data_IF_055995841088
#
_entry.id   IF_055995841088
#
_cell.length_a   1.000
_cell.length_b   1.000
_cell.length_c   1.000
_cell.angle_alpha   90.00
_cell.angle_beta   90.00
_cell.angle_gamma   90.00
#
_symmetry.space_group_name_H-M   'P 1'
#
loop_
_entity.id
_entity.type
_entity.pdbx_description
1 polymer ?
#
# COMPACT_ATOMS: atom_id res chain seq x y z
N UNK A 1 -12.87 -27.52 -6.09
CA UNK A 1 -14.37 -27.47 -6.81
C UNK A 1 -14.02 -25.87 -7.01
N UNK A 2 -13.26 -25.30 -7.20
CA UNK A 2 -13.19 -23.76 -7.28
C UNK A 2 -12.21 -23.61 -8.84
N UNK A 3 -10.81 -24.55 -8.85
CA UNK A 3 -9.97 -24.12 -10.02
C UNK A 3 -10.67 -24.09 -11.34
N UNK A 4 -11.59 -24.76 -11.81
CA UNK A 4 -12.63 -23.90 -12.97
C UNK A 4 -12.77 -22.68 -13.27
N UNK A 5 -13.60 -22.31 -12.09
CA UNK A 5 -14.28 -20.95 -11.81
C UNK A 5 -12.74 -20.16 -11.67
N UNK A 6 -11.99 -20.50 -10.60
CA UNK A 6 -10.59 -19.39 -11.14
C UNK A 6 -10.19 -19.28 -12.51
N UNK A 7 -10.04 -20.07 -12.95
CA UNK A 7 -9.69 -20.17 -14.47
C UNK A 7 -10.07 -19.37 -15.62
N UNK A 8 -11.51 -19.26 -15.58
CA UNK A 8 -13.07 -18.66 -16.05
C UNK A 8 -12.87 -17.28 -16.12
N UNK A 9 -12.49 -16.85 -14.72
CA UNK A 9 -12.74 -15.46 -14.06
C UNK A 9 -11.42 -14.84 -14.73
N UNK A 10 -9.85 -15.83 -14.67
CA UNK A 10 -8.79 -15.07 -15.44
C UNK A 10 -8.91 -14.65 -16.63
N UNK A 11 -9.51 -15.82 -17.65
CA UNK A 11 -9.31 -15.25 -18.32
C UNK A 11 -10.30 -14.59 -18.93
N UNK A 12 -11.52 -14.09 -18.68
CA UNK A 12 -12.20 -13.27 -19.10
C UNK A 12 -11.66 -11.75 -18.27
N UNK A 13 -11.03 -11.68 -17.29
CA UNK A 13 -10.40 -10.37 -17.16
C UNK A 13 -8.86 -10.07 -17.86
N UNK A 14 -8.31 -11.05 -18.34
CA UNK A 14 -7.14 -11.35 -19.02
C UNK A 14 -7.32 -10.99 -20.65
N UNK A 15 -8.71 -11.53 -21.17
CA UNK A 15 -9.15 -11.59 -22.52
C UNK A 15 -8.64 -12.52 -23.27
N UNK A 16 -7.95 -14.11 -22.61
CA UNK A 16 -7.36 -15.12 -22.90
C UNK A 16 -8.79 -16.54 -22.76
N UNK A 17 -8.08 -17.12 -22.98
CA UNK A 17 -8.75 -18.51 -23.06
C UNK A 17 -8.95 -18.90 -21.89
N UNK A 18 -9.60 -19.82 -21.42
CA UNK A 18 -9.63 -20.77 -20.16
C UNK A 18 -8.36 -21.75 -20.49
N UNK A 19 -8.48 -22.14 -21.39
CA UNK A 19 -7.53 -23.68 -22.10
C UNK A 19 -6.19 -23.46 -21.51
N UNK A 20 -5.73 -21.48 -22.20
CA UNK A 20 -4.64 -21.30 -22.13
C UNK A 20 -3.99 -20.92 -19.95
N UNK A 21 -5.04 -20.62 -19.68
CA UNK A 21 -5.16 -20.52 -18.30
C UNK A 21 -4.71 -21.33 -17.34
N UNK A 22 -5.95 -22.96 -17.61
CA UNK A 22 -5.67 -24.05 -16.87
C UNK A 22 -4.51 -24.74 -17.14
N UNK A 23 -3.96 -24.47 -18.20
CA UNK A 23 -2.43 -25.00 -18.99
C UNK A 23 -1.23 -24.21 -18.01
N UNK A 24 -1.16 -23.18 -18.14
CA UNK A 24 -0.18 -21.88 -17.14
C UNK A 24 -0.07 -22.80 -15.71
N UNK A 25 -1.51 -22.58 -14.92
CA UNK A 25 -1.63 -22.45 -13.65
C UNK A 25 -1.50 -24.37 -13.17
N UNK A 26 -1.55 -25.01 -14.18
CA UNK A 26 -1.08 -26.38 -14.02
C UNK A 26 0.25 -26.47 -13.97
N UNK A 27 1.38 -26.05 -14.92
CA UNK A 27 2.65 -25.79 -15.07
C UNK A 27 3.59 -25.06 -13.82
N UNK A 28 2.56 -24.31 -13.67
CA UNK A 28 2.90 -23.05 -12.40
C UNK A 28 2.81 -23.70 -11.03
N UNK A 29 1.99 -24.97 -10.85
CA UNK A 29 1.53 -25.57 -9.80
C UNK A 29 2.71 -26.63 -9.48
N UNK A 30 3.18 -26.97 -11.01
CA UNK A 30 3.90 -28.22 -10.93
C UNK A 30 5.61 -27.34 -10.53
N UNK A 31 5.52 -26.22 -10.02
CA UNK A 31 7.08 -25.10 -10.08
C UNK A 31 7.82 -24.71 -11.12
N UNK A 32 7.21 -24.94 -12.67
CA UNK A 32 7.61 -24.50 -13.33
C UNK A 32 7.59 -22.82 -13.06
N UNK A 33 9.33 -22.41 -13.59
CA UNK A 33 9.14 -20.68 -13.37
C UNK A 33 8.55 -19.82 -14.53
N UNK A 34 7.97 -18.83 -14.80
CA UNK A 34 7.50 -17.80 -15.56
C UNK A 34 8.29 -17.51 -16.85
N UNK A 35 9.70 -17.64 -16.47
CA UNK A 35 10.78 -17.31 -17.88
C UNK A 35 11.29 -19.16 -18.60
N UNK A 36 10.89 -19.55 -17.78
CA UNK A 36 10.41 -21.59 -18.33
C UNK A 36 9.25 -21.56 -19.23
N UNK A 37 8.26 -21.11 -18.68
CA UNK A 37 7.06 -21.40 -19.43
C UNK A 37 7.04 -20.27 -20.78
N UNK A 38 7.32 -19.27 -20.76
CA UNK A 38 7.46 -18.34 -21.76
C UNK A 38 8.25 -18.78 -22.60
N UNK A 39 9.63 -20.02 -22.51
CA UNK A 39 10.72 -19.74 -23.71
C UNK A 39 10.34 -20.98 -23.86
N UNK A 40 10.13 -22.08 -23.14
CA UNK A 40 9.93 -23.46 -23.51
C UNK A 40 8.58 -24.64 -23.62
N UNK A 41 8.01 -23.34 -23.21
CA UNK A 41 6.10 -23.81 -23.32
C UNK A 41 5.29 -23.46 -24.16
N UNK A 42 5.53 -22.94 -24.69
CA UNK A 42 4.99 -21.56 -25.44
C UNK A 42 3.71 -22.69 -26.25
N UNK A 43 3.67 -23.54 -26.62
CA UNK A 43 2.78 -24.55 -27.02
C UNK A 43 2.02 -25.13 -26.64
N UNK A 44 2.47 -25.53 -25.00
CA UNK A 44 0.98 -25.60 -24.13
C UNK A 44 0.61 -24.04 -23.43
N UNK A 45 1.14 -23.52 -23.08
CA UNK A 45 0.32 -21.97 -23.19
C UNK A 45 -0.20 -21.47 -24.05
N UNK A 46 -0.24 -21.96 -25.65
CA UNK A 46 -1.36 -21.15 -26.20
C UNK A 46 -0.39 -19.55 -27.12
N UNK A 47 1.08 -19.23 -26.35
CA UNK A 47 1.93 -18.60 -26.97
C UNK A 47 1.88 -17.54 -25.71
N UNK A 48 1.75 -17.93 -25.18
CA UNK A 48 1.09 -16.31 -23.68
C UNK A 48 3.07 -16.01 -23.53
N UNK A 49 2.92 -14.51 -23.15
CA UNK A 49 4.68 -14.16 -22.86
C UNK A 49 4.66 -14.05 -20.94
N UNK A 50 5.61 -13.66 -20.92
CA UNK A 50 6.22 -13.50 -19.55
C UNK A 50 4.85 -12.49 -18.49
N UNK A 51 4.47 -11.67 -18.98
CA UNK A 51 3.64 -10.18 -19.12
C UNK A 51 2.47 -11.54 -18.47
N UNK A 52 1.95 -12.18 -19.46
CA UNK A 52 0.51 -12.76 -19.19
C UNK A 52 0.70 -13.93 -18.22
N UNK A 53 1.59 -14.41 -17.69
CA UNK A 53 2.29 -15.66 -17.62
C UNK A 53 2.27 -15.12 -15.50
N UNK A 54 2.69 -14.06 -15.28
CA UNK A 54 2.76 -13.61 -14.33
C UNK A 54 1.06 -12.54 -13.80
N UNK A 55 0.86 -12.35 -14.67
CA UNK A 55 -0.58 -11.82 -14.60
C UNK A 55 -1.59 -12.70 -13.83
N UNK A 56 -1.51 -14.07 -14.45
CA UNK A 56 -1.64 -15.73 -14.21
C UNK A 56 -1.48 -16.17 -12.91
N UNK A 57 -0.42 -15.77 -12.53
CA UNK A 57 0.19 -16.54 -11.19
C UNK A 57 0.14 -15.61 -10.43
N UNK A 58 0.05 -14.09 -10.62
CA UNK A 58 -0.77 -13.11 -9.19
C UNK A 58 -1.91 -13.50 -8.78
N UNK A 59 -3.23 -13.50 -9.72
CA UNK A 59 -4.10 -13.52 -9.69
C UNK A 59 -4.79 -14.70 -9.49
N UNK A 60 -3.99 -16.17 -9.90
CA UNK A 60 -4.52 -17.52 -9.46
C UNK A 60 -3.86 -17.22 -7.71
N UNK A 61 -3.32 -16.52 -7.02
CA UNK A 61 -2.67 -16.67 -5.85
C UNK A 61 -4.16 -16.10 -5.28
N UNK A 62 -4.14 -14.67 -5.50
CA UNK A 62 -5.33 -13.60 -4.87
C UNK A 62 -6.71 -14.66 -5.13
N UNK A 63 -7.04 -14.83 -5.75
CA UNK A 63 -8.19 -15.72 -6.13
C UNK A 63 -8.06 -16.93 -4.88
N UNK A 64 -7.18 -18.00 -5.00
CA UNK A 64 -7.18 -18.64 -3.51
C UNK A 64 -7.28 -18.36 -2.42
N UNK A 65 -6.42 -17.33 -2.46
CA UNK A 65 -6.40 -16.87 -0.72
C UNK A 65 -7.92 -15.79 -0.56
N UNK A 66 -8.67 -15.77 -1.26
CA UNK A 66 -10.13 -15.43 -1.43
C UNK A 66 -10.53 -16.14 -0.93
N UNK A 67 -11.06 -17.70 -1.42
CA UNK A 67 -10.97 -18.88 -0.92
C UNK A 67 -10.81 -19.53 0.60
N UNK A 68 -9.62 -19.23 0.57
CA UNK A 68 -8.99 -19.74 2.27
C UNK A 68 -9.62 -18.71 3.42
N UNK A 69 -9.33 -17.31 2.79
CA UNK A 69 -10.28 -16.69 3.57
C UNK A 69 -11.93 -16.90 3.76
N UNK A 70 -12.90 -16.92 2.82
CA UNK A 70 -14.35 -17.51 2.47
C UNK A 70 -14.61 -18.99 3.35
N UNK A 71 -13.67 -20.22 3.22
CA UNK A 71 -13.75 -21.04 3.99
C UNK A 71 -13.36 -20.76 5.81
N UNK A 72 -12.85 -19.85 6.08
CA UNK A 72 -12.43 -19.33 7.33
C UNK A 72 -13.76 -18.84 8.29
N UNK A 73 -14.27 -18.27 6.92
CA UNK A 73 -15.65 -16.72 7.30
C UNK A 73 -16.62 -17.51 7.92
N UNK A 74 -16.72 -19.13 6.62
CA UNK A 74 -18.34 -19.59 6.73
C UNK A 74 -17.89 -20.74 8.07
N UNK A 75 -16.95 -21.16 8.64
CA UNK A 75 -16.55 -22.04 9.64
C UNK A 75 -17.28 -20.58 10.88
N UNK A 76 -16.56 -19.51 10.82
CA UNK A 76 -16.77 -19.20 11.76
C UNK A 76 -17.98 -18.61 12.33
N UNK A 77 -18.73 -18.25 11.56
CA UNK A 77 -20.32 -18.03 11.23
C UNK A 77 -21.16 -18.99 11.26
N UNK A 78 -20.77 -20.47 11.21
CA UNK A 78 -21.09 -21.60 11.01
C UNK A 78 -21.09 -22.09 13.05
N UNK A 79 -19.71 -21.55 13.41
CA UNK A 79 -19.47 -22.22 14.82
C UNK A 79 -20.39 -21.21 15.85
N UNK A 80 -21.14 -20.06 15.18
CA UNK A 80 -21.76 -19.36 16.00
C UNK A 80 -23.17 -19.46 15.79
N UNK A 81 -23.91 -20.53 15.27
CA UNK A 81 -25.13 -20.68 14.53
C UNK A 81 -25.98 -19.83 14.05
N UNK A 82 -25.80 -18.87 13.22
CA UNK A 82 -25.68 -17.75 12.53
C UNK A 82 -25.52 -18.21 11.04
N UNK A 83 -25.25 -19.04 10.43
CA UNK A 83 -24.70 -19.38 9.21
C UNK A 83 -26.09 -19.75 8.49
N UNK A 84 -26.66 -18.94 7.72
CA UNK A 84 -28.14 -18.94 6.85
C UNK A 84 -28.19 -18.91 5.38
N UNK A 85 -28.74 -19.83 4.61
CA UNK A 85 -28.38 -20.08 3.50
C UNK A 85 -28.47 -19.01 2.23
N UNK A 86 -29.24 -17.89 2.99
CA UNK A 86 -29.18 -16.81 1.97
C UNK A 86 -27.86 -15.86 2.66
N UNK A 87 -26.77 -15.96 3.59
CA UNK A 87 -25.82 -15.94 4.29
C UNK A 87 -24.75 -16.36 3.43
N UNK A 88 -24.92 -17.47 3.67
CA UNK A 88 -24.10 -18.63 2.90
C UNK A 88 -23.67 -17.88 1.47
N UNK A 89 -25.10 -18.42 0.82
CA UNK A 89 -25.18 -17.58 -0.93
C UNK A 89 -24.59 -16.20 -1.16
N UNK A 90 -24.74 -15.42 -0.54
CA UNK A 90 -23.35 -13.61 -0.19
C UNK A 90 -22.48 -14.15 -0.34
N UNK A 91 -21.90 -14.73 1.09
CA UNK A 91 -20.51 -14.90 0.86
C UNK A 91 -19.45 -16.00 -0.28
N UNK A 92 -20.40 -16.62 -0.79
CA UNK A 92 -19.72 -17.63 -1.94
C UNK A 92 -19.73 -16.54 -3.10
N UNK A 93 -20.89 -15.86 -3.06
CA UNK A 93 -21.17 -14.70 -4.45
C UNK A 93 -19.87 -13.42 -4.00
N UNK A 94 -19.59 -13.08 -3.04
CA UNK A 94 -18.21 -12.14 -2.64
C UNK A 94 -17.05 -12.50 -3.62
N UNK A 95 -17.25 -11.45 -4.60
CA UNK A 95 -15.81 -11.08 -5.41
C UNK A 95 -14.66 -10.92 -4.81
N UNK A 96 -14.93 -10.00 -4.11
CA UNK A 96 -13.25 -9.48 -3.75
C UNK A 96 -12.97 -9.53 -1.67
N UNK A 97 -12.13 -9.45 -1.35
CA UNK A 97 -11.93 -10.14 0.06
C UNK A 97 -12.78 -8.47 0.83
N UNK A 98 -12.64 -8.03 0.42
CA UNK A 98 -13.26 -6.31 1.07
C UNK A 98 -14.94 -6.80 0.89
N UNK A 99 -15.68 -7.03 0.15
CA UNK A 99 -16.96 -7.84 0.48
C UNK A 99 -17.17 -8.79 1.33
N UNK A 100 -16.03 -9.72 1.17
CA UNK A 100 -16.02 -10.62 2.22
C UNK A 100 -15.99 -10.39 3.56
N UNK A 101 -14.70 -9.68 3.80
CA UNK A 101 -15.05 -8.63 5.38
C UNK A 101 -15.84 -8.12 5.93
N UNK A 102 -16.81 -7.20 4.67
CA UNK A 102 -17.84 -6.95 5.03
C UNK A 102 -19.06 -7.65 5.75
N UNK A 103 -18.97 -8.58 5.08
CA UNK A 103 -20.10 -9.67 5.11
C UNK A 103 -20.16 -10.42 6.34
N UNK A 104 -18.81 -10.63 6.93
CA UNK A 104 -18.39 -11.35 8.19
C UNK A 104 -18.03 -10.14 9.64
N UNK A 105 -18.20 -9.18 9.36
CA UNK A 105 -17.85 -7.42 10.24
C UNK A 105 -19.40 -7.78 11.54
N UNK A 106 -20.28 -8.10 11.39
CA UNK A 106 -21.47 -8.32 12.33
C UNK A 106 -20.93 -10.00 12.83
N UNK A 107 -20.71 -11.09 12.47
CA UNK A 107 -20.05 -11.72 12.93
C UNK A 107 -18.83 -11.75 14.17
N UNK A 108 -17.70 -10.96 13.63
CA UNK A 108 -16.55 -11.15 13.82
C UNK A 108 -16.56 -10.99 15.48
N UNK A 109 -15.69 -11.36 16.16
CA UNK A 109 -15.42 -11.55 17.38
C UNK A 109 -15.59 -10.26 18.15
N UNK A 110 -15.72 -9.22 18.97
CA UNK A 110 -15.94 -8.32 18.81
C UNK A 110 -15.44 -8.21 20.42
N UNK A 111 -14.81 -6.62 21.14
CA UNK A 111 -14.46 -6.47 22.61
C UNK A 111 -16.05 -6.37 22.64
N UNK A 112 -16.38 -6.10 24.01
CA UNK A 112 -17.59 -5.62 24.54
C UNK A 112 -17.68 -4.35 24.04
N UNK A 113 -18.76 -4.30 23.00
CA UNK A 113 -19.40 -2.66 22.51
C UNK A 113 -20.11 -2.32 23.10
N UNK A 114 -20.25 -0.45 23.25
CA UNK A 114 -21.50 -0.04 23.57
C UNK A 114 -23.14 -0.29 23.18
N UNK A 115 -23.12 -1.26 22.18
CA UNK A 115 -24.50 -2.40 21.55
C UNK A 115 -24.54 -2.79 22.14
N UNK A 116 -23.50 -3.70 22.37
CA UNK A 116 -23.35 -5.27 22.90
C UNK A 116 -24.15 -5.07 24.69
N UNK A 117 -23.45 -3.90 25.57
CA UNK A 117 -23.54 -3.22 26.97
C UNK A 117 -25.34 -3.47 26.58
N UNK A 118 -25.71 -1.91 25.78
CA UNK A 118 -27.28 -1.56 25.10
C UNK A 118 -28.24 -3.19 25.28
N UNK A 119 -27.33 -4.46 24.34
CA UNK A 119 -28.20 -5.25 24.25
C UNK A 119 -28.95 -6.24 25.79
N UNK A 120 -27.26 -6.18 26.23
CA UNK A 120 -27.07 -7.17 28.00
C UNK A 120 -27.88 -6.52 28.56
N UNK A 121 -28.81 -5.01 28.59
CA UNK A 121 -29.49 -3.95 29.09
C UNK A 121 -30.94 -4.26 28.65
N UNK A 122 -31.20 -5.30 27.83
CA UNK A 122 -32.33 -5.54 27.37
C UNK A 122 -32.89 -4.04 26.62
N UNK A 123 -32.22 -3.32 25.99
CA UNK A 123 -32.58 -2.15 24.87
C UNK A 123 -33.16 -2.61 23.47
N UNK A 124 -32.48 -3.63 22.83
CA UNK A 124 -32.85 -3.89 21.81
C UNK A 124 -34.22 -3.66 21.09
N UNK A 125 -35.19 -4.21 22.18
CA UNK A 125 -36.57 -3.97 21.20
C UNK A 125 -36.78 -2.41 21.41
N UNK A 126 -36.34 -1.82 22.15
CA UNK A 126 -36.59 -0.34 21.75
C UNK A 126 -36.18 0.34 20.55
N UNK A 127 -34.64 -0.28 20.49
CA UNK A 127 -33.67 0.03 19.24
C UNK A 127 -34.74 -0.54 18.05
N UNK A 128 -35.62 -1.31 17.97
CA UNK A 128 -36.20 -2.01 17.25
C UNK A 128 -37.58 -1.17 16.66
N UNK A 129 -38.16 -1.07 17.77
CA UNK A 129 -39.38 0.12 17.87
C UNK A 129 -38.73 1.76 17.27
N UNK A 130 -37.93 2.31 17.58
CA UNK A 130 -37.35 3.11 16.61
C UNK A 130 -36.92 3.66 15.40
N UNK A 131 -36.47 2.28 15.45
CA UNK A 131 -35.84 2.27 14.13
C UNK A 131 -36.84 1.70 12.85
N UNK A 132 -38.06 1.50 13.38
CA UNK A 132 -39.15 1.20 12.25
C UNK A 132 -39.57 2.76 12.21
N UNK A 133 -39.23 3.54 12.76
CA UNK A 133 -39.51 5.06 12.59
C UNK A 133 -41.30 5.67 12.49
N UNK A 134 -41.81 4.96 13.09
CA UNK A 134 -43.50 5.56 13.31
C UNK A 134 -43.71 7.18 13.72
N UNK A 135 -44.54 7.39 12.90
CA UNK A 135 -44.87 9.37 13.50
C UNK A 135 -45.26 9.03 14.90
N UNK A 136 -46.47 7.81 14.90
CA UNK A 136 -47.51 8.32 16.09
C UNK A 136 -46.55 7.13 17.21
N UNK A 137 -45.12 7.17 17.23
CA UNK A 137 -44.61 6.25 18.32
C UNK A 137 -44.27 7.62 19.39
N UNK A 138 -44.64 7.24 20.61
CA UNK A 138 -44.54 8.27 21.69
C UNK A 138 -43.02 7.28 22.58
N UNK A 139 -42.14 8.51 21.59
CA UNK A 139 -40.66 7.78 22.20
C UNK A 139 -40.61 7.94 24.07
N UNK A 140 -40.69 8.62 24.30
CA UNK A 140 -40.46 8.70 25.97
C UNK A 140 -41.37 7.40 26.39
N UNK A 141 -42.47 7.89 26.28
CA UNK A 141 -43.44 6.63 26.87
C UNK A 141 -43.06 5.57 26.09
N UNK A 142 -42.05 5.02 25.42
CA UNK A 142 -42.15 3.93 25.02
C UNK A 142 -40.41 3.19 25.26
N UNK A 143 -39.75 4.33 25.62
CA UNK A 143 -38.57 4.49 26.41
C UNK A 143 -38.28 4.22 28.06
N UNK A 144 -39.62 4.86 28.61
CA UNK A 144 -40.23 4.74 29.94
C UNK A 144 -39.98 2.88 30.59
N UNK A 145 -40.74 2.08 29.33
CA UNK A 145 -40.87 0.75 29.80
C UNK A 145 -39.74 0.44 29.70
N UNK A 146 -38.72 0.26 29.31
CA UNK A 146 -36.71 -0.19 29.26
C UNK A 146 -36.21 0.21 30.43
N UNK A 147 -36.30 0.94 31.49
CA UNK A 147 -36.12 1.73 32.52
C UNK A 147 -35.96 0.78 33.73
N UNK A 148 -34.26 0.02 33.99
CA UNK A 148 -33.97 -0.51 34.82
C UNK A 148 -33.46 -0.13 35.44
N UNK A 149 -33.35 0.24 37.08
CA UNK A 149 -31.77 0.59 37.46
C UNK A 149 -30.75 -0.42 37.71
N UNK A 150 -31.45 -1.94 38.08
CA UNK A 150 -30.47 -3.12 38.31
C UNK A 150 -29.66 -3.11 37.32
N UNK A 151 -29.82 -2.54 36.06
CA UNK A 151 -28.94 -2.68 34.79
C UNK A 151 -28.20 -1.50 34.50
N UNK A 152 -28.75 0.01 35.45
CA UNK A 152 -27.54 0.91 35.24
C UNK A 152 -28.96 1.50 34.02
N UNK A 153 -30.03 1.83 33.83
CA UNK A 153 -31.06 2.16 33.11
C UNK A 153 -31.96 2.71 33.80
N UNK A 154 -31.01 4.34 34.49
CA UNK A 154 -32.34 5.02 35.43
C UNK A 154 -32.80 6.12 35.05
N UNK A 155 -32.45 6.51 33.53
CA UNK A 155 -33.36 7.52 32.88
C UNK A 155 -33.68 7.18 31.59
N UNK A 156 -35.00 8.02 31.25
CA UNK A 156 -35.26 7.89 29.94
C UNK A 156 -34.17 7.69 28.58
N UNK A 157 -32.95 9.41 29.05
CA UNK A 157 -31.99 9.58 28.00
C UNK A 157 -31.46 8.32 28.39
N UNK A 158 -31.26 7.29 29.15
CA UNK A 158 -30.03 6.33 29.34
C UNK A 158 -30.71 5.02 28.39
N UNK A 159 -31.92 4.73 28.26
CA UNK A 159 -32.38 3.77 27.44
C UNK A 159 -32.35 4.37 25.74
N UNK A 160 -32.66 5.98 26.11
CA UNK A 160 -32.51 6.40 24.59
C UNK A 160 -31.39 5.95 23.60
N UNK A 161 -30.20 6.87 24.53
CA UNK A 161 -28.59 6.53 24.40
C UNK A 161 -28.58 4.85 24.22
N UNK A 162 -28.33 3.62 24.93
CA UNK A 162 -28.53 2.63 24.35
C UNK A 162 -29.12 2.20 23.60
N UNK A 163 -30.49 2.60 22.93
CA UNK A 163 -31.15 2.43 21.90
C UNK A 163 -30.13 2.46 20.21
N UNK A 164 -29.67 4.18 20.74
CA UNK A 164 -28.97 4.80 19.46
C UNK A 164 -27.62 3.97 19.25
N UNK A 165 -26.90 3.56 20.45
CA UNK A 165 -25.43 2.63 20.65
C UNK A 165 -25.88 1.35 19.59
N UNK A 166 -27.09 1.01 19.56
CA UNK A 166 -27.16 -0.43 19.11
C UNK A 166 -27.54 0.22 17.28
N UNK A 167 -28.77 0.84 17.77
CA UNK A 167 -28.43 1.49 15.99
C UNK A 167 -27.09 1.95 15.19
N UNK A 168 -26.55 2.74 15.68
CA UNK A 168 -25.19 2.87 15.39
C UNK A 168 -24.06 1.98 14.97
N UNK A 169 -24.40 0.77 15.72
CA UNK A 169 -23.43 -0.31 14.68
C UNK A 169 -24.10 -0.94 13.84
N UNK A 170 -25.52 -1.36 13.88
CA UNK A 170 -26.45 -1.63 12.47
C UNK A 170 -26.22 -0.93 11.89
N UNK A 171 -25.96 0.69 11.68
CA UNK A 171 -25.72 1.85 10.50
C UNK A 171 -24.00 1.39 10.11
N UNK A 172 -23.03 1.27 10.93
CA UNK A 172 -21.84 1.09 10.96
C UNK A 172 -21.77 -0.65 10.10
N UNK A 173 -22.27 -1.10 9.58
CA UNK A 173 -22.30 -3.14 9.09
C UNK A 173 -23.02 -3.09 7.88
N UNK A 174 -23.80 -1.95 7.91
CA UNK A 174 -24.77 -1.85 6.39
C UNK A 174 -23.63 -2.00 5.25
N UNK A 175 -23.76 -3.11 4.34
CA UNK A 175 -22.84 -3.53 3.29
C UNK A 175 -22.93 -2.29 2.30
N UNK A 176 -24.40 -1.30 2.26
CA UNK A 176 -24.39 -0.72 1.44
C UNK A 176 -24.29 0.40 1.34
N UNK A 177 -24.26 1.20 3.09
CA UNK A 177 -23.81 2.43 3.34
C UNK A 177 -22.14 2.08 3.51
N UNK A 178 -21.48 1.09 4.00
CA UNK A 178 -20.35 0.89 3.81
C UNK A 178 -19.41 0.90 2.19
N UNK A 179 -19.53 0.63 1.26
CA UNK A 179 -19.94 0.25 0.10
C UNK A 179 -19.75 2.04 -0.49
N UNK A 180 -21.09 2.21 -0.38
CA UNK A 180 -21.02 4.04 -1.00
C UNK A 180 -20.16 4.89 0.35
N UNK A 181 -19.82 4.86 1.04
CA UNK A 181 -18.82 5.52 2.48
C UNK A 181 -17.46 5.28 1.47
N UNK A 182 -16.92 4.56 1.39
CA UNK A 182 -15.68 3.51 0.87
C UNK A 182 -15.44 4.60 -0.69
N UNK A 183 -16.49 4.68 -1.35
CA UNK A 183 -16.57 5.41 -2.83
C UNK A 183 -16.52 6.82 -2.51
N UNK A 184 -17.19 7.63 -1.46
CA UNK A 184 -17.31 8.81 -0.74
C UNK A 184 -15.52 9.15 -0.50
N UNK A 185 -15.09 8.19 0.40
CA UNK A 185 -13.68 8.63 0.69
C UNK A 185 -12.56 8.57 -0.31
N UNK A 186 -12.84 7.67 -1.34
CA UNK A 186 -11.43 7.57 -2.45
C UNK A 186 -12.39 8.42 -3.48
N UNK A 187 -12.94 8.88 -3.76
CA UNK A 187 -13.49 9.91 -4.63
C UNK A 187 -13.65 11.24 -4.56
N UNK A 188 -14.11 12.00 -3.02
CA UNK A 188 -13.58 13.41 -2.45
C UNK A 188 -13.40 13.42 -1.04
N UNK A 189 -12.54 12.20 -1.01
CA UNK A 189 -11.61 12.50 0.33
C UNK A 189 -10.36 13.08 0.32
N UNK A 190 -9.99 13.66 1.25
CA UNK A 190 -9.14 14.83 1.33
C UNK A 190 -7.49 14.08 1.88
N UNK A 191 -6.36 14.21 1.73
CA UNK A 191 -4.87 13.75 2.73
C UNK A 191 -5.29 15.42 3.03
N UNK A 192 -5.26 15.33 4.90
CA UNK A 192 -4.98 16.23 5.19
C UNK A 192 -3.47 15.90 6.48
N UNK A 193 -2.42 16.94 6.26
CA UNK A 193 -1.53 16.65 7.31
C UNK A 193 -1.21 18.11 7.90
N UNK A 194 -0.89 17.80 9.19
CA UNK A 194 -0.81 18.88 10.59
C UNK A 194 0.89 18.24 10.92
N UNK A 195 1.60 19.50 11.65
CA UNK A 195 2.82 19.98 12.34
C UNK A 195 2.29 18.48 13.64
N UNK A 196 2.82 17.60 14.59
CA UNK A 196 2.73 17.07 15.03
C UNK A 196 3.74 18.09 16.56
N UNK A 197 2.73 18.59 17.96
CA UNK A 197 3.21 19.24 18.31
C UNK A 197 4.35 19.01 19.00
N UNK A 198 5.17 19.80 19.18
CA UNK A 198 6.82 19.84 19.85
C UNK A 198 7.88 19.47 18.93
N UNK A 199 7.52 19.12 17.85
CA UNK A 199 8.61 18.73 16.25
C UNK A 199 8.83 19.87 15.81
N UNK A 200 10.00 20.41 15.64
CA UNK A 200 10.97 21.43 14.71
C UNK A 200 10.52 21.18 13.19
N UNK A 201 8.77 20.75 12.81
CA UNK A 201 9.11 20.19 11.31
C UNK A 201 9.34 21.11 10.11
N UNK A 202 9.88 22.61 10.20
CA UNK A 202 9.97 23.69 9.71
C UNK A 202 11.61 24.01 8.97
N UNK A 203 12.52 22.60 10.37
CA UNK A 203 13.63 22.74 10.07
C UNK A 203 13.75 20.84 9.08
N UNK A 204 12.90 20.28 9.04
CA UNK A 204 12.74 19.00 8.74
C UNK A 204 12.60 18.74 7.02
N UNK A 205 12.41 18.07 6.12
CA UNK A 205 12.53 17.89 4.81
C UNK A 205 10.99 17.35 5.14
N UNK A 206 9.95 18.08 5.69
CA UNK A 206 8.80 17.36 5.27
C UNK A 206 8.06 18.86 5.67
N UNK A 207 8.39 20.01 5.44
CA UNK A 207 7.67 21.43 5.81
C UNK A 207 7.07 21.67 4.60
N UNK A 208 7.36 21.24 3.67
CA UNK A 208 6.30 21.42 2.33
C UNK A 208 5.28 20.14 2.50
N UNK A 209 4.81 19.90 3.34
CA UNK A 209 3.63 18.91 4.17
C UNK A 209 3.30 19.48 5.21
N UNK A 210 3.05 20.86 5.95
CA UNK A 210 2.70 21.12 6.69
C UNK A 210 1.44 22.07 6.05
N UNK A 211 0.11 21.77 6.98
CA UNK A 211 -1.00 22.11 6.86
C UNK A 211 -1.12 22.28 5.02
N UNK A 212 -1.22 20.59 4.81
CA UNK A 212 -1.33 20.24 3.87
C UNK A 212 -3.00 19.51 3.40
N UNK A 213 -3.75 20.21 2.44
CA UNK A 213 -4.40 19.39 1.56
C UNK A 213 -4.47 18.92 0.34
N UNK A 214 -5.02 17.95 -0.01
CA UNK A 214 -5.10 17.40 -1.57
C UNK A 214 -6.05 16.28 -1.65
N UNK A 215 -6.59 16.35 -3.10
CA UNK A 215 -7.64 15.13 -3.00
C UNK A 215 -7.19 13.68 -2.58
N UNK A 216 -8.04 12.90 -2.83
CA UNK A 216 -7.14 11.23 -2.28
C UNK A 216 -7.07 11.00 -3.74
N UNK A 217 -8.24 11.16 -4.88
CA UNK A 217 -8.39 10.70 -6.01
C UNK A 217 -7.40 10.93 -7.29
N UNK A 218 -6.31 12.29 -7.01
CA UNK A 218 -5.66 12.85 -7.77
C UNK A 218 -4.14 12.99 -6.86
N UNK A 219 -4.16 12.51 -6.02
CA UNK A 219 -2.71 12.81 -5.31
C UNK A 219 -1.99 11.81 -5.83
N UNK A 220 -0.67 12.65 -6.31
CA UNK A 220 0.74 11.35 -6.81
C UNK A 220 1.22 10.63 -6.11
N UNK A 221 1.53 9.22 -6.71
CA UNK A 221 2.12 8.64 -5.36
C UNK A 221 3.56 8.87 -4.79
N UNK A 222 4.52 9.65 -5.22
CA UNK A 222 5.19 10.03 -4.15
C UNK A 222 4.84 11.41 -2.83
N UNK A 223 3.96 12.14 -3.03
CA UNK A 223 3.62 12.89 -2.19
C UNK A 223 2.74 12.35 -1.06
N UNK A 224 2.04 11.17 -1.62
CA UNK A 224 1.39 10.06 -0.84
C UNK A 224 2.74 9.33 0.62
N UNK A 225 3.47 9.37 -0.45
CA UNK A 225 4.49 8.03 0.13
C UNK A 225 4.91 9.35 1.13
N UNK A 226 5.60 10.22 1.31
CA UNK A 226 6.53 11.75 1.47
C UNK A 226 5.29 11.78 2.60
N UNK A 227 3.92 12.31 3.21
CA UNK A 227 3.45 12.18 3.66
C UNK A 227 3.36 11.43 4.72
N UNK A 228 2.99 9.59 4.27
CA UNK A 228 2.92 9.02 5.07
C UNK A 228 4.30 8.43 6.20
N UNK A 229 5.74 9.02 5.37
CA UNK A 229 6.71 8.89 6.15
C UNK A 229 7.11 10.07 6.83
N UNK A 230 6.53 11.20 7.00
CA UNK A 230 6.49 12.28 7.65
C UNK A 230 5.70 11.90 9.23
N UNK A 231 4.97 11.07 9.12
CA UNK A 231 3.76 10.54 10.33
C UNK A 231 4.33 9.64 10.33
N UNK A 232 5.01 8.63 10.16
CA UNK A 232 6.02 7.60 10.70
C UNK A 232 7.26 7.97 11.53
N UNK A 233 8.14 8.74 10.56
CA UNK A 233 9.06 9.44 11.67
C UNK A 233 8.50 10.49 12.58
N UNK A 234 7.55 10.76 12.93
CA UNK A 234 6.69 11.70 13.96
C UNK A 234 6.60 13.18 13.75
N UNK A 235 6.90 13.64 12.18
CA UNK A 235 6.64 15.12 12.07
C UNK A 235 5.45 15.52 12.10
N UNK A 236 4.64 14.90 11.05
CA UNK A 236 3.45 14.99 10.54
C UNK A 236 2.43 14.17 11.30
N UNK A 237 1.01 14.65 11.28
CA UNK A 237 0.05 13.70 11.62
C UNK A 237 -0.96 13.53 10.50
N UNK A 238 -0.95 12.83 10.02
CA UNK A 238 -1.53 12.24 8.67
C UNK A 238 -2.93 11.82 9.06
N UNK A 239 -4.37 13.02 7.77
CA UNK A 239 -5.59 11.69 7.87
C UNK A 239 -6.29 11.54 7.00
N UNK A 240 -7.34 10.78 6.30
CA UNK A 240 -7.55 10.84 5.20
C UNK A 240 -9.40 11.71 5.63
N UNK A 241 -10.12 12.82 4.90
CA UNK A 241 -11.47 12.90 6.28
C UNK A 241 -12.02 13.56 4.51
N UNK A 242 -13.73 13.28 4.98
CA UNK A 242 -14.47 13.48 3.64
C UNK A 242 -15.53 15.09 4.66
N UNK A 243 -16.28 15.56 3.82
CA UNK A 243 -16.81 16.46 4.63
C UNK A 243 -18.10 15.97 5.45
N UNK A 244 -18.18 16.24 6.47
CA UNK A 244 -19.09 15.63 7.12
C UNK A 244 -20.80 15.70 6.75
N UNK A 245 -21.16 16.66 6.16
CA UNK A 245 -22.76 16.68 5.77
C UNK A 245 -22.75 15.79 4.16
N UNK A 246 -21.69 15.82 3.77
CA UNK A 246 -21.80 14.97 2.79
C UNK A 246 -21.91 13.53 2.62
N UNK A 247 -21.36 12.99 4.07
CA UNK A 247 -21.60 11.97 4.81
C UNK A 247 -22.56 11.18 5.37
N UNK A 248 -23.11 12.36 5.72
CA UNK A 248 -24.47 12.00 7.11
C UNK A 248 -25.64 12.28 5.45
N UNK A 249 -25.52 12.96 4.53
CA UNK A 249 -26.12 13.15 3.51
C UNK A 249 -26.40 11.63 3.06
N UNK A 250 -25.24 11.26 2.63
CA UNK A 250 -24.91 9.93 2.03
C UNK A 250 -25.93 8.66 3.38
N UNK A 251 -25.54 8.78 4.41
CA UNK A 251 -26.30 8.03 5.38
C UNK A 251 -27.85 8.44 5.52
N UNK A 252 -28.53 9.22 5.32
CA UNK A 252 -29.72 9.79 5.89
C UNK A 252 -30.48 8.82 4.68
N UNK A 253 -29.90 9.08 3.48
CA UNK A 253 -30.92 8.30 2.66
C UNK A 253 -30.84 6.60 2.76
N UNK A 254 -29.64 6.16 3.39
CA UNK A 254 -30.25 4.57 3.58
C UNK A 254 -31.18 4.42 4.52
N UNK A 255 -30.97 5.29 5.80
CA UNK A 255 -31.85 5.05 7.09
C UNK A 255 -32.54 5.41 7.51
N UNK A 256 -32.51 7.28 7.30
CA UNK A 256 -34.07 7.79 7.51
C UNK A 256 -35.59 7.75 6.62
N UNK A 257 -36.29 7.30 7.29
CA UNK A 257 -37.19 6.75 6.55
C UNK A 257 -38.53 8.23 6.60
N UNK A 258 -38.74 9.28 8.07
CA UNK A 258 -39.68 9.87 8.42
C UNK A 258 -39.29 11.28 8.72
N UNK A 259 -40.38 12.14 9.49
CA UNK A 259 -40.35 12.98 10.02
C UNK A 259 -40.84 12.87 11.25
N UNK A 260 -40.39 12.78 12.70
CA UNK A 260 -41.31 12.18 13.90
C UNK A 260 -40.01 12.07 14.88
N UNK A 261 -40.23 12.02 16.08
CA UNK A 261 -39.47 12.04 17.41
C UNK A 261 -38.77 10.65 17.31
N UNK A 262 -39.13 9.62 16.66
CA UNK A 262 -38.86 8.72 16.61
C UNK A 262 -37.41 8.32 15.26
N UNK A 263 -37.77 9.36 14.27
CA UNK A 263 -36.74 9.43 13.02
C UNK A 263 -35.69 10.68 13.89
N UNK A 264 -35.81 11.55 14.40
CA UNK A 264 -34.96 12.15 15.04
C UNK A 264 -34.01 11.45 16.12
N UNK A 265 -34.37 9.85 16.85
CA UNK A 265 -33.13 9.33 17.50
C UNK A 265 -32.68 8.36 16.39
N UNK A 266 -33.11 7.61 15.04
CA UNK A 266 -32.56 7.41 13.94
C UNK A 266 -31.30 8.29 13.61
N UNK A 267 -31.27 10.04 13.32
CA UNK A 267 -30.80 10.94 13.32
C UNK A 267 -29.58 10.87 14.04
N UNK A 268 -29.91 10.91 15.31
CA UNK A 268 -28.95 11.22 16.03
C UNK A 268 -27.81 9.80 16.19
N UNK A 269 -28.60 8.82 16.03
CA UNK A 269 -27.82 7.34 15.54
C UNK A 269 -26.14 7.14 14.64
N UNK A 270 -27.24 8.17 13.39
CA UNK A 270 -26.69 8.04 12.04
C UNK A 270 -25.69 8.78 11.72
N UNK A 271 -25.49 9.90 12.64
CA UNK A 271 -24.26 11.01 13.13
C UNK A 271 -23.68 10.34 13.62
N UNK A 272 -23.44 9.83 15.35
CA UNK A 272 -22.45 8.61 15.90
C UNK A 272 -22.00 7.91 15.20
N UNK A 273 -22.84 6.64 14.58
CA UNK A 273 -22.51 5.89 13.31
C UNK A 273 -21.07 6.61 12.90
N UNK A 274 -21.65 7.65 12.39
CA UNK A 274 -20.56 8.16 10.99
C UNK A 274 -19.20 8.28 12.17
N UNK A 275 -19.58 9.43 12.93
CA UNK A 275 -18.21 10.08 13.58
C UNK A 275 -17.89 8.91 14.26
N UNK A 276 -18.02 8.26 15.28
CA UNK A 276 -17.39 7.31 16.41
C UNK A 276 -16.91 5.94 15.79
N UNK A 277 -17.56 5.37 14.20
CA UNK A 277 -17.70 4.35 13.77
C UNK A 277 -16.88 4.24 12.54
N UNK A 278 -17.85 4.43 11.50
CA UNK A 278 -17.86 4.64 10.01
C UNK A 278 -16.35 5.33 9.60
N UNK A 279 -16.45 6.65 10.15
CA UNK A 279 -15.01 7.58 9.55
C UNK A 279 -13.92 7.04 10.07
N UNK A 280 -14.09 6.27 10.68
CA UNK A 280 -12.76 5.87 11.50
C UNK A 280 -12.23 4.36 10.70
N UNK A 281 -12.91 3.25 10.43
CA UNK A 281 -13.04 2.50 9.66
C UNK A 281 -12.73 2.71 8.11
N UNK A 282 -13.14 3.68 7.54
CA UNK A 282 -13.52 4.22 6.24
C UNK A 282 -12.06 4.95 5.96
N UNK A 283 -11.42 5.93 7.07
CA UNK A 283 -10.54 6.02 6.70
C UNK A 283 -9.00 5.30 6.55
N UNK A 284 -9.32 4.60 7.10
CA UNK A 284 -8.17 3.34 7.64
C UNK A 284 -8.23 2.37 6.62
N UNK A 285 -9.39 2.38 5.90
CA UNK A 285 -9.37 1.52 4.39
C UNK A 285 -8.94 2.12 3.14
N UNK A 286 -9.39 3.38 3.66
CA UNK A 286 -8.71 5.13 2.60
C UNK A 286 -7.22 4.82 2.45
N UNK A 287 -7.14 4.50 3.60
CA UNK A 287 -4.83 4.59 4.02
C UNK A 287 -4.55 3.32 3.54
N UNK A 288 -5.30 2.10 3.27
CA UNK A 288 -4.71 1.43 3.00
C UNK A 288 -4.64 0.98 1.42
N UNK A 289 -5.66 1.28 0.78
CA UNK A 289 -5.91 1.33 -0.45
C UNK A 289 -4.80 2.57 -1.34
N UNK A 290 -4.68 3.81 -0.81
CA UNK A 290 -3.95 4.81 -1.49
C UNK A 290 -2.35 4.27 -1.72
N UNK A 291 -1.86 3.38 -0.16
CA UNK A 291 -0.96 3.17 0.31
C UNK A 291 -0.37 2.41 -0.46
N UNK A 292 -1.66 0.98 -0.74
CA UNK A 292 -0.86 0.55 -1.58
C UNK A 292 -1.04 1.05 -3.00
N UNK A 293 -1.66 1.82 -3.80
CA UNK A 293 -1.59 2.27 -5.16
C UNK A 293 -0.17 2.99 -5.28
N UNK A 294 -0.18 3.68 -4.09
CA UNK A 294 1.05 4.48 -4.56
C UNK A 294 2.15 3.59 -4.30
N UNK A 295 2.59 2.91 -3.12
CA UNK A 295 3.86 1.66 -3.42
C UNK A 295 4.04 0.86 -4.87
N UNK A 296 2.28 0.37 -5.16
CA UNK A 296 3.16 -0.18 -6.43
C UNK A 296 3.45 0.54 -7.60
N UNK A 297 3.11 1.85 -7.72
CA UNK A 297 3.55 2.96 -8.61
C UNK A 297 5.19 3.10 -8.42
N UNK A 298 5.49 3.06 -7.46
CA UNK A 298 6.57 3.55 -7.26
C UNK A 298 7.60 2.35 -7.33
N UNK A 299 7.29 0.88 -6.92
CA UNK A 299 7.89 -0.06 -7.48
C UNK A 299 8.20 -0.10 -8.67
N UNK A 300 6.77 -0.03 -9.54
CA UNK A 300 7.29 0.13 -10.92
C UNK A 300 8.26 0.63 -11.68
N UNK A 301 8.47 2.12 -10.81
CA UNK A 301 9.44 2.96 -11.52
C UNK A 301 10.85 2.56 -11.00
N UNK A 302 11.09 2.13 -9.70
CA UNK A 302 12.56 1.16 -9.34
C UNK A 302 12.39 -0.21 -9.93
N UNK A 303 11.63 -0.86 -10.66
CA UNK A 303 11.89 -1.87 -11.41
C UNK A 303 12.08 -1.55 -13.05
N UNK A 304 11.78 -0.82 -13.66
CA UNK A 304 12.02 -0.14 -14.86
C UNK A 304 13.82 0.22 -14.24
N UNK A 305 13.61 1.19 -13.62
CA UNK A 305 14.71 1.71 -13.82
C UNK A 305 16.22 0.38 -13.29
N UNK A 306 15.76 -0.35 -12.75
CA UNK A 306 16.94 -1.57 -12.08
C UNK A 306 16.91 -2.19 -13.74
N UNK A 307 15.88 -2.70 -14.35
CA UNK A 307 15.93 -3.04 -15.82
C UNK A 307 16.68 -2.40 -16.50
N UNK A 308 16.43 -0.95 -16.69
CA UNK A 308 17.35 -0.99 -17.71
C UNK A 308 18.81 -0.22 -17.52
N UNK A 309 19.49 -0.36 -15.90
CA UNK A 309 20.85 -0.80 -15.38
C UNK A 309 20.81 -2.38 -16.07
N UNK A 310 20.19 -3.42 -15.70
CA UNK A 310 20.99 -4.44 -15.94
C UNK A 310 20.81 -4.79 -17.33
N UNK A 311 19.82 -4.13 -18.07
CA UNK A 311 20.05 -4.41 -19.59
C UNK A 311 21.11 -3.08 -20.56
N UNK A 312 21.75 -2.47 -19.60
CA UNK A 312 23.11 -1.71 -20.14
C UNK A 312 23.60 -2.17 -21.16
N UNK A 313 24.35 -1.66 -21.80
CA UNK A 313 25.01 -2.67 -23.33
C UNK A 313 26.53 -2.51 -22.50
N UNK A 314 27.10 -3.84 -22.46
CA UNK A 314 28.16 -4.51 -21.22
C UNK A 314 29.58 -3.77 -21.83
N UNK A 315 30.42 -2.59 -21.50
CA UNK A 315 31.47 -2.35 -22.23
C UNK A 315 32.51 -3.66 -23.15
N UNK A 316 32.17 -4.80 -22.49
CA UNK A 316 33.26 -6.01 -23.21
C UNK A 316 33.96 -6.36 -22.14
N UNK A 317 35.50 -7.23 -23.15
CA UNK A 317 36.24 -7.44 -22.19
C UNK A 317 37.50 -6.32 -22.17
N UNK A 318 37.85 -5.30 -21.47
CA UNK A 318 38.67 -4.80 -21.16
C UNK A 318 39.61 -4.79 -20.10
N UNK A 319 40.35 -4.31 -20.33
CA UNK A 319 40.83 -3.67 -19.08
C UNK A 319 40.83 -2.19 -18.32
N UNK A 320 40.21 -2.08 -16.88
CA UNK A 320 39.26 -1.22 -16.66
C UNK A 320 39.96 -0.85 -15.41
N UNK A 321 40.38 0.50 -15.48
CA UNK A 321 40.38 1.48 -13.56
C UNK A 321 39.11 1.60 -13.35
N UNK A 322 38.83 1.27 -12.30
CA UNK A 322 37.57 1.88 -11.80
C UNK A 322 37.86 2.49 -10.58
N UNK A 323 37.16 3.98 -10.60
CA UNK A 323 37.35 4.62 -9.43
C UNK A 323 35.72 5.34 -8.68
N UNK A 324 36.53 4.85 -7.68
CA UNK A 324 34.87 5.08 -6.60
C UNK A 324 35.26 6.61 -5.90
N UNK A 325 34.84 7.24 -6.13
CA UNK A 325 35.17 8.84 -5.65
C UNK A 325 34.62 9.37 -4.28
N UNK A 326 35.78 10.20 -3.88
CA UNK A 326 35.26 10.60 -2.21
C UNK A 326 36.17 12.01 -2.26
N UNK A 327 35.62 12.79 -1.15
CA UNK A 327 36.75 13.63 -0.48
C UNK A 327 37.55 13.56 0.60
N UNK A 328 36.83 13.18 1.64
CA UNK A 328 37.33 13.07 2.29
C UNK A 328 38.39 11.92 2.62
N UNK A 329 37.47 10.78 2.63
CA UNK A 329 37.77 9.27 2.00
C UNK A 329 38.75 9.13 0.98
N UNK A 330 39.70 10.14 0.60
CA UNK A 330 39.98 10.14 -0.96
C UNK A 330 39.41 8.98 -1.99
N UNK A 331 39.60 8.61 -3.03
CA UNK A 331 38.83 7.88 -4.56
C UNK A 331 39.82 6.67 -4.38
N UNK A 332 38.78 5.77 -4.12
CA UNK A 332 39.56 4.47 -3.91
C UNK A 332 39.73 3.28 -5.46
N UNK A 333 40.66 3.53 -6.14
CA UNK A 333 41.21 2.91 -7.08
C UNK A 333 41.46 1.12 -7.10
N UNK A 334 40.79 0.98 -8.49
CA UNK A 334 40.98 -0.69 -8.63
C UNK A 334 41.47 -1.09 -10.33
N UNK A 335 42.32 -1.54 -10.59
CA UNK A 335 42.80 -1.89 -11.81
C UNK A 335 42.19 -3.48 -12.06
N UNK A 336 41.54 -3.87 -13.06
CA UNK A 336 40.98 -5.14 -13.38
C UNK A 336 41.27 -5.65 -14.87
N UNK A 337 41.55 -6.69 -15.09
CA UNK A 337 41.58 -7.01 -16.49
C UNK A 337 40.91 -7.75 -16.97
N UNK A 338 41.40 -7.68 -18.49
CA UNK A 338 39.98 -8.09 -19.17
C UNK A 338 38.88 -9.12 -19.24
N UNK A 339 39.56 -10.02 -17.88
CA UNK A 339 38.87 -10.95 -17.36
C UNK A 339 38.21 -11.13 -16.09
N UNK A 340 38.44 -8.97 -15.73
CA UNK A 340 37.66 -8.50 -14.19
C UNK A 340 38.54 -9.48 -13.39
N UNK A 341 40.07 -9.78 -13.40
CA UNK A 341 40.76 -10.03 -12.42
C UNK A 341 41.30 -8.52 -11.49
N UNK A 342 41.19 -8.51 -10.43
CA UNK A 342 41.74 -7.79 -9.32
C UNK A 342 43.24 -7.43 -10.00
N UNK A 343 43.95 -7.07 -10.48
CA UNK A 343 45.32 -6.80 -10.59
C UNK A 343 46.00 -5.45 -9.63
N UNK A 344 45.28 -4.14 -8.91
CA UNK A 344 46.00 -3.15 -8.62
C UNK A 344 44.55 -2.84 -7.40
N UNK A 345 45.62 -2.02 -6.49
CA UNK A 345 44.40 -1.43 -5.40
C UNK A 345 45.07 0.03 -5.34
N UNK A 346 44.52 0.82 -5.05
CA UNK A 346 45.07 2.06 -4.10
C UNK A 346 44.29 3.05 -3.70
N UNK A 347 44.66 3.77 -2.70
CA UNK A 347 43.31 5.15 -2.68
C UNK A 347 44.48 6.47 -2.78
N UNK A 348 44.07 7.43 -3.64
CA UNK A 348 44.56 8.97 -3.93
C UNK A 348 43.43 9.63 -3.45
N UNK A 349 44.19 11.19 -3.28
CA UNK A 349 43.43 12.18 -2.81
C UNK A 349 43.66 13.18 -3.54
N UNK A 350 43.14 12.97 -5.24
CA UNK A 350 43.13 14.54 -5.90
C UNK A 350 42.26 15.39 -5.31
N UNK A 351 41.44 15.79 -4.29
CA UNK A 351 40.48 16.81 -4.28
C UNK A 351 41.09 17.15 -2.64
N UNK A 352 41.88 16.89 -2.00
CA UNK A 352 43.00 17.39 -0.83
C UNK A 352 44.35 17.82 -1.00
N UNK A 353 44.75 18.99 -0.13
CA UNK A 353 46.25 19.33 0.70
C UNK A 353 46.84 19.91 -1.39
N UNK A 354 47.56 20.76 -0.76
CA UNK A 354 48.77 21.51 -1.88
C UNK A 354 49.33 19.67 -2.06
N UNK A 355 49.27 19.75 -3.44
CA UNK A 355 50.22 18.46 -4.56
C UNK A 355 49.12 17.44 -4.64
N UNK A 356 47.72 16.91 -3.74
CA UNK A 356 47.15 15.88 -3.74
C UNK A 356 46.53 15.83 -5.36
N UNK A 357 46.72 16.67 -6.27
CA UNK A 357 45.76 16.41 -7.93
C UNK A 357 47.19 15.89 -8.24
N UNK A 358 48.47 16.25 -8.23
CA UNK A 358 49.64 16.63 -8.85
C UNK A 358 50.22 14.68 -8.82
N UNK A 359 50.07 14.17 -7.31
CA UNK A 359 50.18 12.78 -6.89
C UNK A 359 49.30 12.00 -7.43
N UNK A 360 48.16 12.32 -7.46
CA UNK A 360 46.97 11.43 -7.67
C UNK A 360 47.55 11.31 -9.30
N UNK A 361 47.69 12.64 -10.23
CA UNK A 361 47.45 12.36 -11.32
C UNK A 361 48.71 11.44 -12.11
N UNK A 362 50.21 11.17 -10.83
CA UNK A 362 51.21 10.64 -11.88
C UNK A 362 51.15 9.41 -11.55
N UNK A 363 50.53 8.70 -10.21
CA UNK A 363 49.84 7.61 -9.76
C UNK A 363 49.01 6.84 -11.23
N UNK A 364 47.44 7.59 -11.24
CA UNK A 364 46.67 7.41 -12.50
C UNK A 364 47.62 6.90 -13.98
N UNK A 365 48.28 7.86 -14.09
CA UNK A 365 49.36 7.97 -15.73
C UNK A 365 50.20 6.77 -15.54
N UNK A 366 51.38 6.12 -14.41
CA UNK A 366 51.35 5.13 -14.13
C UNK A 366 50.61 3.69 -14.54
N UNK A 367 49.70 3.60 -13.26
CA UNK A 367 48.42 2.48 -13.58
C UNK A 367 48.35 1.92 -14.86
N UNK A 368 47.70 3.24 -15.62
CA UNK A 368 47.44 3.20 -16.67
C UNK A 368 48.80 2.29 -17.94
N UNK A 369 49.33 3.26 -18.05
CA UNK A 369 50.75 2.40 -18.53
C UNK A 369 50.74 0.92 -18.16
N UNK A 370 51.49 0.63 -17.25
CA UNK A 370 51.72 -0.55 -16.36
C UNK A 370 50.70 -1.52 -16.67
N UNK A 371 49.35 -1.16 -16.77
CA UNK A 371 48.12 -2.45 -16.64
C UNK A 371 47.94 -2.52 -17.83
N UNK A 372 47.76 -1.65 -19.30
CA UNK A 372 47.43 -1.32 -20.57
C UNK A 372 46.37 -0.72 -20.55
N UNK A 373 45.37 0.03 -19.29
CA UNK A 373 44.22 0.73 -19.09
C UNK A 373 43.52 1.04 -20.34
N UNK A 374 42.41 0.08 -20.93
CA UNK A 374 41.52 0.65 -21.85
C UNK A 374 40.61 1.43 -21.71
N UNK A 375 39.97 1.46 -20.77
CA UNK A 375 38.73 2.34 -20.13
C UNK A 375 38.87 2.41 -18.80
N UNK A 376 38.22 3.48 -18.12
CA UNK A 376 38.41 4.49 -16.92
C UNK A 376 36.81 4.44 -16.36
N UNK A 377 36.10 3.66 -15.57
CA UNK A 377 34.89 4.42 -14.60
C UNK A 377 35.10 4.84 -13.89
N UNK A 378 34.37 5.80 -13.62
CA UNK A 378 33.85 6.63 -12.31
C UNK A 378 32.87 6.52 -11.75
N UNK A 379 32.68 6.11 -10.12
CA UNK A 379 31.17 5.88 -9.75
C UNK A 379 30.56 7.75 -9.78
N UNK A 380 29.50 7.83 -9.82
CA UNK A 380 28.31 9.04 -9.84
C UNK A 380 27.88 9.56 -8.71
N UNK A 381 28.25 9.14 -7.03
CA UNK A 381 27.83 9.64 -6.40
C UNK A 381 28.85 10.60 -5.66
N UNK A 382 29.38 10.95 -4.37
CA UNK A 382 29.71 12.36 -3.69
C UNK A 382 30.99 12.27 -4.22
N UNK A 383 31.90 13.37 -4.89
CA UNK A 383 32.96 13.81 -5.89
C UNK A 383 32.75 12.88 -6.92
N UNK A 384 32.09 12.23 -7.81
CA UNK A 384 32.09 12.28 -9.24
C UNK A 384 32.22 13.24 -10.01
N UNK A 385 31.56 13.92 -10.14
CA UNK A 385 31.52 14.83 -11.26
C UNK A 385 33.04 15.67 -11.18
N UNK A 386 33.62 15.82 -9.87
CA UNK A 386 35.10 16.70 -9.74
C UNK A 386 35.78 15.78 -9.72
N UNK A 387 35.71 14.23 -9.83
CA UNK A 387 36.92 12.97 -9.98
C UNK A 387 37.19 13.03 -11.77
N UNK A 388 35.79 13.07 -12.39
CA UNK A 388 35.49 12.76 -13.59
C UNK A 388 36.14 13.64 -14.63
N UNK A 389 36.03 15.39 -14.47
CA UNK A 389 36.68 16.86 -14.67
C UNK A 389 38.74 16.36 -14.43
N UNK A 390 38.45 16.33 -13.24
CA UNK A 390 39.86 15.95 -12.78
C UNK A 390 41.04 14.87 -13.44
N UNK A 391 40.37 13.27 -14.01
CA UNK A 391 40.60 12.51 -15.02
C UNK A 391 40.84 13.25 -16.07
N UNK A 392 39.82 14.29 -16.59
CA UNK A 392 39.59 14.66 -17.90
C UNK A 392 40.72 15.88 -18.57
N UNK A 393 41.22 16.20 -17.41
CA UNK A 393 42.55 17.22 -16.94
C UNK A 393 43.77 16.30 -17.16
N UNK A 394 44.17 15.34 -17.21
CA UNK A 394 44.69 14.23 -17.03
C UNK A 394 45.34 13.93 -18.63
N UNK A 395 46.59 13.77 -18.81
CA UNK A 395 47.17 13.81 -20.31
C UNK A 395 47.19 12.04 -20.52
N UNK A 396 46.13 11.54 -20.27
CA UNK A 396 45.82 10.26 -20.77
C UNK A 396 46.07 10.01 -22.18
N UNK A 397 45.86 8.86 -22.93
CA UNK A 397 45.59 8.92 -24.03
C UNK A 397 44.42 8.52 -24.67
N UNK A 398 44.27 9.32 -25.85
CA UNK A 398 42.98 9.64 -26.22
C UNK A 398 41.79 8.38 -26.43
N UNK A 399 42.83 7.19 -26.55
CA UNK A 399 41.82 5.84 -26.89
C UNK A 399 41.06 5.10 -25.66
N UNK A 400 41.86 5.87 -24.09
CA UNK A 400 40.85 5.53 -22.82
C UNK A 400 39.72 6.62 -23.15
N UNK A 401 38.44 6.07 -22.66
CA UNK A 401 37.30 6.51 -22.15
C UNK A 401 37.29 6.51 -21.22
N UNK A 402 36.91 7.78 -20.71
CA UNK A 402 36.11 7.64 -18.77
C UNK A 402 34.90 7.89 -19.10
N UNK A 403 34.47 6.83 -18.62
CA UNK A 403 32.36 6.90 -18.69
C UNK A 403 32.31 7.22 -17.27
N UNK A 404 31.18 7.87 -16.89
CA UNK A 404 30.36 7.82 -15.51
C UNK A 404 29.35 6.73 -15.32
N UNK A 405 29.66 5.93 -14.24
CA UNK A 405 28.94 4.66 -14.01
C UNK A 405 28.27 4.82 -12.82
N UNK A 406 26.78 4.38 -12.32
CA UNK A 406 26.24 4.26 -11.58
C UNK A 406 26.88 3.19 -10.35
N UNK A 407 26.91 4.06 -8.63
CA UNK A 407 27.46 3.72 -7.66
C UNK A 407 26.43 2.84 -6.89
N UNK A 408 25.16 2.78 -6.77
CA UNK A 408 24.12 2.65 -6.36
C UNK A 408 24.52 1.20 -6.39
N UNK A 409 24.48 0.55 -4.84
CA UNK A 409 24.64 -0.89 -4.88
C UNK A 409 26.00 -1.19 -4.27
N UNK A 410 27.16 -0.34 -4.79
CA UNK A 410 28.62 -0.51 -4.52
C UNK A 410 28.83 -0.76 -3.16
N UNK A 411 28.29 0.10 -2.31
CA UNK A 411 28.46 -0.12 -0.77
C UNK A 411 27.96 -1.44 -0.35
N UNK A 412 26.55 -2.19 -0.83
CA UNK A 412 26.17 -3.12 -0.17
C UNK A 412 26.75 -4.16 -0.38
N UNK A 413 27.81 -3.79 -1.85
CA UNK A 413 28.33 -5.37 -2.26
C UNK A 413 29.39 -5.35 -1.24
N UNK A 414 30.05 -4.19 -1.18
CA UNK A 414 30.98 -3.70 -0.26
C UNK A 414 31.31 -4.40 1.32
N UNK A 415 30.21 -4.53 1.90
CA UNK A 415 29.83 -4.87 3.44
C UNK A 415 29.32 -6.25 2.83
N UNK A 416 28.58 -6.82 2.17
CA UNK A 416 28.46 -8.35 2.21
C UNK A 416 28.75 -9.65 1.97
#
# INVERSE_FOLDING_TARGET
>A
MNSELHDKTIAQELKITDKQVTATVRLLDDGATVPFLARYRKEVTGGLDEVAITSIRDRVAQLRELDKRRDVILGSIEEQGKLTDALQAQIHAAATMTELEDLYLPYRPKRRTRAMIAKERGLEPLALSLWAQDAQLNVEAEAQKFLNPEQSVEMVEDALAGARDIMAEWISEDLQARASMRALYLEQGVFKTTAVRGKDVQASKYRDYVEWEEPVAKAPSHRVLAMRRGETEGFLTFRVVVPEPEALSLLHRFFLKGQGPASEQVTLAIKDSFTRLLSLSMETEARLVTKSRADHTAIEVFAQNVQQLLMAPPLGQKTVLAIDPGFRTGCKMVCLDRQGTLRHTETIFPHLGTGGAANAGATIVEVCQRFQVEAIAVGNGTAGRETEAFLRALKLPSAIPIVMVNESGASVYSAS
#
